data_IF_315314877560
#
_entry.id   IF_315314877560
#
_cell.length_a   1.000
_cell.length_b   1.000
_cell.length_c   1.000
_cell.angle_alpha   90.00
_cell.angle_beta   90.00
_cell.angle_gamma   90.00
#
_symmetry.space_group_name_H-M   'P 1'
#
loop_
_entity.id
_entity.type
_entity.pdbx_description
1 polymer ?
#
# COMPACT_ATOMS: atom_id res chain seq x y z
N UNK A 1 6.11 5.49 -13.54
CA UNK A 1 6.11 4.29 -13.00
C UNK A 1 4.81 4.96 -11.92
N UNK A 2 4.03 4.18 -11.15
CA UNK A 2 3.34 4.70 -9.85
C UNK A 2 3.44 3.76 -8.87
N UNK A 3 3.81 3.86 -7.66
CA UNK A 3 4.07 2.75 -6.53
C UNK A 3 3.32 3.21 -5.63
N UNK A 4 2.80 2.07 -4.45
CA UNK A 4 1.82 2.30 -3.80
C UNK A 4 2.69 1.83 -2.29
N UNK A 5 2.72 2.36 -1.36
CA UNK A 5 2.32 1.19 -0.19
C UNK A 5 1.17 2.09 0.56
N UNK A 6 0.55 0.67 0.99
CA UNK A 6 -0.79 0.72 1.55
C UNK A 6 -0.44 0.07 3.29
N UNK A 7 -0.60 1.72 3.78
CA UNK A 7 0.08 1.36 4.97
C UNK A 7 -1.51 1.23 6.04
N UNK A 8 -1.22 -0.07 6.73
CA UNK A 8 -1.57 -0.18 8.13
C UNK A 8 -1.11 -0.47 9.55
N UNK A 9 -2.41 0.39 10.42
CA UNK A 9 -1.23 0.27 11.82
C UNK A 9 -1.29 -1.40 12.27
N UNK A 10 -0.89 -1.47 13.56
CA UNK A 10 -1.22 -2.78 14.09
C UNK A 10 -2.08 -3.37 14.44
N UNK A 11 -2.80 -2.79 14.91
CA UNK A 11 -4.33 -2.91 15.54
C UNK A 11 -5.48 -3.46 14.36
N UNK A 12 -5.18 -2.30 13.02
CA UNK A 12 -6.01 -2.55 11.78
C UNK A 12 -5.35 -4.25 11.17
N UNK A 13 -4.64 -4.53 10.92
CA UNK A 13 -3.55 -5.69 10.87
C UNK A 13 -4.17 -6.79 11.53
N UNK A 14 -4.00 -6.86 12.90
CA UNK A 14 -4.88 -8.23 13.62
C UNK A 14 -6.25 -8.00 13.47
N UNK A 15 -7.40 -7.25 13.35
CA UNK A 15 -8.28 -6.90 13.25
C UNK A 15 -8.88 -7.90 11.85
N UNK A 16 -7.66 -7.49 10.89
CA UNK A 16 -8.21 -8.00 9.38
C UNK A 16 -7.97 -9.50 9.68
N UNK A 17 -6.59 -9.81 10.57
CA UNK A 17 -6.24 -11.06 10.39
C UNK A 17 -6.96 -11.87 10.98
N UNK A 18 -7.91 -11.62 12.33
CA UNK A 18 -8.49 -12.59 13.16
C UNK A 18 -10.31 -12.67 11.86
N UNK A 19 -10.68 -11.39 11.06
CA UNK A 19 -11.74 -11.43 10.54
C UNK A 19 -11.29 -12.87 9.45
N UNK A 20 -10.06 -12.37 8.73
CA UNK A 20 -10.32 -13.72 7.59
C UNK A 20 -9.65 -15.25 8.28
N UNK A 21 -9.65 -15.14 9.74
CA UNK A 21 -9.31 -16.41 10.06
C UNK A 21 -11.02 -17.34 10.63
N UNK A 22 -12.35 -16.10 10.70
CA UNK A 22 -13.05 -16.32 11.43
C UNK A 22 -13.94 -16.61 9.86
N UNK A 23 -13.78 -16.11 8.95
CA UNK A 23 -14.50 -16.15 8.11
C UNK A 23 -14.63 -17.16 6.67
N UNK A 24 -15.11 -18.25 6.56
CA UNK A 24 -14.43 -19.73 5.58
C UNK A 24 -14.13 -19.10 4.53
N UNK A 25 -14.66 -18.07 3.43
CA UNK A 25 -14.58 -17.93 2.28
C UNK A 25 -13.13 -16.92 2.26
N UNK A 26 -12.83 -16.31 3.13
CA UNK A 26 -11.15 -16.13 2.97
C UNK A 26 -10.03 -16.87 4.38
N UNK A 27 -10.58 -17.83 4.99
CA UNK A 27 -9.60 -18.52 5.47
C UNK A 27 -8.13 -18.50 4.93
N UNK A 28 -8.25 -19.12 3.20
CA UNK A 28 -7.20 -19.25 3.18
C UNK A 28 -6.28 -18.45 2.39
N UNK A 29 -7.10 -17.03 2.76
CA UNK A 29 -5.85 -15.71 3.00
C UNK A 29 -5.10 -15.38 4.42
N UNK A 30 -5.11 -16.29 4.83
CA UNK A 30 -4.43 -16.62 6.35
C UNK A 30 -3.41 -17.76 6.44
N UNK A 31 -2.66 -17.86 6.78
CA UNK A 31 -1.40 -18.75 7.44
C UNK A 31 -0.87 -18.68 8.61
N UNK A 32 -0.28 -19.54 9.10
CA UNK A 32 0.63 -19.04 10.40
C UNK A 32 1.97 -18.39 9.99
N UNK A 33 2.31 -18.59 8.67
CA UNK A 33 3.41 -17.25 8.09
C UNK A 33 2.71 -15.98 8.47
N UNK A 34 1.83 -15.32 8.47
CA UNK A 34 1.14 -14.10 8.57
C UNK A 34 1.64 -14.00 10.11
N UNK A 35 0.89 -14.76 10.71
CA UNK A 35 1.07 -14.30 12.44
C UNK A 35 2.78 -14.46 12.63
N UNK A 36 3.31 -15.03 12.32
CA UNK A 36 4.84 -15.02 12.54
C UNK A 36 5.68 -13.76 11.81
N UNK A 37 4.96 -13.31 10.92
CA UNK A 37 5.72 -12.06 10.28
C UNK A 37 4.59 -10.60 10.61
N UNK A 38 3.61 -10.84 11.27
CA UNK A 38 3.19 -9.79 12.15
C UNK A 38 4.27 -9.47 13.72
N UNK A 39 4.80 -10.97 14.13
CA UNK A 39 5.88 -11.14 15.09
C UNK A 39 6.97 -10.13 14.86
N UNK A 40 7.25 -9.81 13.68
CA UNK A 40 8.52 -8.46 13.65
C UNK A 40 7.96 -7.45 12.73
N UNK A 41 6.77 -6.86 13.20
CA UNK A 41 6.40 -5.76 12.65
C UNK A 41 7.04 -4.61 12.59
N UNK A 42 8.12 -4.52 14.21
CA UNK A 42 9.12 -3.61 14.07
C UNK A 42 10.03 -3.48 13.44
N UNK A 43 10.54 -4.90 12.50
CA UNK A 43 11.49 -5.05 11.39
C UNK A 43 11.20 -4.62 9.71
N UNK A 44 9.80 -5.13 9.97
CA UNK A 44 8.93 -4.38 8.52
C UNK A 44 8.67 -3.23 8.84
N UNK A 45 8.77 -2.37 9.89
CA UNK A 45 8.73 -0.56 9.84
C UNK A 45 10.08 -0.34 9.39
N UNK A 46 10.88 -0.89 10.20
CA UNK A 46 12.37 -0.61 9.47
C UNK A 46 12.61 -0.13 7.90
N UNK A 47 12.39 -1.86 7.45
CA UNK A 47 12.43 -1.61 6.31
C UNK A 47 11.76 -1.54 5.19
N UNK A 48 10.72 -0.88 5.34
CA UNK A 48 9.87 -0.19 4.69
C UNK A 48 10.20 1.09 4.40
N UNK A 49 10.46 2.09 5.90
CA UNK A 49 11.54 3.33 5.87
C UNK A 49 12.50 3.55 4.99
N UNK A 50 13.56 2.27 5.20
CA UNK A 50 14.89 2.06 4.03
C UNK A 50 14.05 2.39 2.83
N UNK A 51 13.30 1.69 2.69
CA UNK A 51 12.86 1.03 1.45
C UNK A 51 12.14 2.51 0.40
N UNK A 52 11.28 3.48 1.49
CA UNK A 52 10.84 4.51 1.06
C UNK A 52 11.85 5.42 0.65
N UNK A 53 12.66 5.77 1.75
CA UNK A 53 13.78 6.57 1.80
C UNK A 53 14.72 6.54 0.55
N UNK A 54 15.18 5.17 0.29
CA UNK A 54 16.21 4.48 -1.02
C UNK A 54 15.67 4.94 -2.10
N UNK A 55 14.06 4.42 -2.35
CA UNK A 55 13.55 4.66 -3.64
C UNK A 55 12.28 5.02 -4.09
N UNK A 56 12.30 6.06 -3.20
CA UNK A 56 11.46 7.13 -3.76
C UNK A 56 12.41 7.84 -4.85
N UNK A 57 12.25 8.20 -6.05
CA UNK A 57 12.83 8.98 -7.13
C UNK A 57 11.82 9.86 -7.91
N UNK A 58 12.66 11.22 -8.14
CA UNK A 58 11.86 11.81 -9.22
C UNK A 58 10.74 11.41 -10.10
N UNK A 59 11.08 10.64 -10.60
CA UNK A 59 10.62 9.64 -12.38
C UNK A 59 9.79 8.69 -11.79
N UNK A 60 10.04 7.63 -10.14
CA UNK A 60 9.04 6.50 -9.79
C UNK A 60 9.29 7.21 -8.41
N UNK A 61 8.41 7.68 -7.98
CA UNK A 61 7.70 8.15 -6.15
C UNK A 61 6.83 7.04 -5.60
N UNK A 62 7.12 6.91 -4.23
CA UNK A 62 6.23 6.12 -3.66
C UNK A 62 4.78 6.95 -3.22
N UNK A 63 3.72 6.25 -3.35
CA UNK A 63 2.66 6.74 -2.60
C UNK A 63 2.48 6.09 -1.34
N UNK A 64 2.06 6.48 -0.47
CA UNK A 64 1.52 6.27 0.84
C UNK A 64 -0.25 6.70 0.85
N UNK A 65 -0.73 5.14 1.04
CA UNK A 65 -2.24 4.96 1.04
C UNK A 65 -2.49 4.78 2.70
N UNK A 66 -3.13 5.83 3.03
CA UNK A 66 -3.69 5.65 4.46
C UNK A 66 -5.00 4.16 4.25
N UNK A 67 -4.49 3.13 4.42
CA UNK A 67 -5.29 1.77 3.74
C UNK A 67 -6.14 1.52 5.40
N UNK A 68 -5.92 1.91 6.40
CA UNK A 68 -6.75 1.35 7.50
C UNK A 68 -8.10 1.63 7.07
N UNK A 69 -8.77 3.06 6.21
CA UNK A 69 -9.94 2.90 5.79
C UNK A 69 -9.69 2.58 4.57
N UNK A 70 -10.37 1.40 3.82
CA UNK A 70 -10.28 0.52 2.47
C UNK A 70 -11.14 1.28 1.41
N UNK A 71 -11.73 2.05 1.63
CA UNK A 71 -12.57 2.98 0.61
C UNK A 71 -11.90 4.14 0.52
N UNK A 72 -11.00 5.09 1.46
CA UNK A 72 -10.63 6.23 1.37
C UNK A 72 -9.30 5.82 0.51
N UNK A 73 -8.32 4.86 0.68
CA UNK A 73 -7.04 4.07 0.35
C UNK A 73 -7.54 3.53 -1.57
N UNK A 74 -8.48 3.15 -1.52
CA UNK A 74 -8.79 2.83 -3.00
C UNK A 74 -9.35 4.02 -3.71
N UNK A 75 -9.98 5.63 -3.16
CA UNK A 75 -10.36 6.03 -4.08
C UNK A 75 -9.32 7.21 -4.25
N UNK A 76 -7.93 7.04 -3.00
CA UNK A 76 -6.69 7.80 -2.88
C UNK A 76 -5.69 6.99 -4.22
N UNK A 77 -5.68 5.85 -4.54
CA UNK A 77 -5.23 5.15 -5.14
C UNK A 77 -5.76 5.58 -7.00
N UNK A 78 -7.25 5.63 -7.21
CA UNK A 78 -7.65 5.92 -8.32
C UNK A 78 -6.84 7.44 -8.77
N UNK A 79 -7.40 8.16 -8.20
CA UNK A 79 -7.31 9.55 -8.34
C UNK A 79 -5.56 9.34 -8.52
N UNK A 80 -4.66 9.51 -7.78
CA UNK A 80 -3.41 9.07 -7.82
C UNK A 80 -3.10 8.59 -9.67
N UNK A 81 -3.29 7.51 -9.85
CA UNK A 81 -3.08 6.97 -11.38
C UNK A 81 -4.13 7.76 -12.24
N UNK A 82 -5.04 8.14 -12.22
CA UNK A 82 -5.68 9.33 -13.03
C UNK A 82 -4.81 10.39 -13.16
N UNK A 83 -4.70 11.12 -12.50
CA UNK A 83 -3.88 12.32 -12.17
C UNK A 83 -2.63 12.21 -13.30
N UNK A 84 -1.85 10.93 -12.86
CA UNK A 84 -0.55 11.34 -13.61
C UNK A 84 -0.76 10.30 -15.05
N UNK A 85 -1.53 9.68 -15.26
CA UNK A 85 -1.99 9.53 -16.60
C UNK A 85 -2.28 10.98 -17.21
N UNK A 86 -3.33 11.92 -16.98
CA UNK A 86 -3.61 13.04 -17.26
C UNK A 86 -2.44 13.92 -17.54
N UNK A 87 -1.07 14.17 -16.68
CA UNK A 87 -0.30 14.82 -17.08
C UNK A 87 0.48 14.27 -18.05
N UNK A 88 0.59 12.47 -18.25
CA UNK A 88 1.56 12.35 -19.23
C UNK A 88 1.07 12.19 -20.21
N UNK A 89 0.13 12.91 -20.56
CA UNK A 89 -1.08 13.21 -21.79
C UNK A 89 -1.12 14.49 -22.29
N UNK A 90 -1.15 15.25 -21.13
CA UNK A 90 -0.64 16.32 -21.27
C UNK A 90 0.69 16.57 -21.72
N UNK A 91 2.01 16.65 -21.13
CA UNK A 91 3.02 16.34 -21.52
C UNK A 91 3.23 15.97 -23.09
N UNK A 92 2.38 14.95 -23.44
CA UNK A 92 2.52 13.97 -24.76
C UNK A 92 1.73 15.57 -26.11
N UNK A 93 0.99 16.02 -25.49
CA UNK A 93 0.51 17.01 -26.60
C UNK A 93 0.83 18.11 -26.70
N UNK A 94 1.73 18.80 -25.19
CA UNK A 94 2.78 20.08 -25.54
C UNK A 94 3.80 19.62 -24.79
N UNK A 95 4.80 19.63 -25.17
CA UNK A 95 6.30 19.02 -24.22
C UNK A 95 6.55 20.26 -24.22
N UNK A 96 6.67 21.28 -24.17
CA UNK A 96 7.11 22.22 -23.84
C UNK A 96 7.37 22.33 -22.50
#
# INVERSE_FOLDING_TARGET
IVKFWLHIDQDEQLRRFQARQNTPEKQWKITEEDWRNREKYAQYRIAVVDMLQRTSTTYAPWTILEANCKLYARIKALRTVAKVLEDALEHRLDPR
#
